data_IF_446279557458
#
_entry.id   IF_446279557458
#
_cell.length_a   1.000
_cell.length_b   1.000
_cell.length_c   1.000
_cell.angle_alpha   90.00
_cell.angle_beta   90.00
_cell.angle_gamma   90.00
#
_symmetry.space_group_name_H-M   'P 1'
#
loop_
_entity.id
_entity.type
_entity.pdbx_description
1 polymer ?
#
# COMPACT_ATOMS: atom_id res chain seq x y z
N UNK A 1 76.43 -42.95 -48.77
CA UNK A 1 75.19 -42.78 -49.56
C UNK A 1 74.55 -41.95 -48.68
N UNK A 2 73.93 -41.32 -48.70
CA UNK A 2 72.88 -40.26 -48.32
C UNK A 2 71.92 -40.72 -48.61
N UNK A 3 71.10 -40.94 -47.32
CA UNK A 3 69.55 -41.60 -47.39
C UNK A 3 68.49 -40.66 -47.71
N UNK A 4 68.27 -40.61 -48.95
CA UNK A 4 67.64 -39.43 -49.28
C UNK A 4 66.03 -39.31 -48.53
N UNK A 5 65.56 -40.69 -48.03
CA UNK A 5 64.40 -40.44 -47.47
C UNK A 5 64.18 -40.09 -46.13
N UNK A 6 65.22 -40.09 -45.67
CA UNK A 6 65.97 -39.58 -44.12
C UNK A 6 65.64 -38.37 -44.15
N UNK A 7 66.49 -37.48 -45.18
CA UNK A 7 66.16 -36.12 -45.11
C UNK A 7 65.48 -34.94 -45.05
N UNK A 8 64.38 -35.63 -45.65
CA UNK A 8 63.23 -34.85 -46.07
C UNK A 8 62.25 -35.33 -44.54
N UNK A 9 62.53 -36.40 -43.93
CA UNK A 9 61.88 -36.34 -42.67
C UNK A 9 62.38 -35.70 -41.79
N UNK A 10 63.76 -35.84 -41.86
CA UNK A 10 64.38 -34.54 -40.66
C UNK A 10 63.87 -33.29 -41.07
N UNK A 11 64.23 -32.47 -42.07
CA UNK A 11 63.79 -31.30 -42.39
C UNK A 11 62.23 -30.87 -42.14
N UNK A 12 61.48 -31.95 -42.22
CA UNK A 12 60.28 -31.52 -42.08
C UNK A 12 59.61 -31.54 -40.20
N UNK A 13 60.65 -32.82 -39.82
CA UNK A 13 60.41 -32.63 -38.07
C UNK A 13 61.01 -31.55 -37.15
N UNK A 14 61.79 -30.64 -38.19
CA UNK A 14 62.46 -29.47 -37.69
C UNK A 14 61.18 -28.37 -36.78
N UNK A 15 60.22 -28.56 -37.42
CA UNK A 15 59.07 -27.46 -37.05
C UNK A 15 58.07 -28.08 -36.42
N UNK A 16 58.19 -29.60 -36.24
CA UNK A 16 57.24 -30.46 -35.07
C UNK A 16 57.25 -30.11 -33.66
N UNK A 17 56.19 -29.96 -33.15
CA UNK A 17 55.78 -29.55 -31.73
C UNK A 17 55.75 -31.37 -31.07
N UNK A 18 56.94 -31.11 -29.56
CA UNK A 18 57.09 -32.27 -28.63
C UNK A 18 55.07 -33.25 -28.98
N UNK A 19 55.62 -34.36 -28.78
CA UNK A 19 53.94 -35.26 -28.87
C UNK A 19 54.02 -35.38 -27.53
N UNK A 20 54.90 -34.85 -26.30
CA UNK A 20 54.52 -34.94 -24.68
C UNK A 20 55.35 -33.80 -24.07
N UNK A 21 54.47 -32.66 -23.67
CA UNK A 21 54.88 -31.30 -23.07
C UNK A 21 55.08 -30.19 -23.88
N UNK A 22 55.62 -29.50 -23.26
CA UNK A 22 56.29 -28.34 -24.21
C UNK A 22 55.86 -27.25 -23.93
N UNK A 23 56.13 -25.77 -24.21
CA UNK A 23 55.43 -24.78 -24.18
C UNK A 23 55.46 -24.11 -25.79
N UNK A 24 53.98 -23.38 -26.11
CA UNK A 24 53.52 -23.00 -27.19
C UNK A 24 53.67 -21.46 -26.74
N UNK A 25 54.86 -20.30 -27.57
CA UNK A 25 54.75 -19.22 -27.36
C UNK A 25 53.78 -18.36 -28.35
N UNK A 26 52.38 -18.30 -27.95
CA UNK A 26 51.36 -17.66 -29.06
C UNK A 26 50.27 -18.18 -29.17
N UNK A 27 49.61 -17.60 -29.89
CA UNK A 27 47.94 -18.52 -30.17
C UNK A 27 48.10 -19.74 -30.46
N UNK A 28 47.29 -20.33 -30.27
CA UNK A 28 47.10 -21.79 -30.98
C UNK A 28 45.25 -21.58 -31.54
N UNK A 29 45.60 -21.80 -32.92
CA UNK A 29 44.65 -21.66 -33.27
C UNK A 29 43.83 -23.16 -34.18
N UNK A 30 42.45 -23.96 -32.84
CA UNK A 30 42.72 -25.36 -32.57
C UNK A 30 41.35 -25.68 -33.79
N UNK A 31 41.20 -25.93 -34.83
CA UNK A 31 39.94 -26.39 -35.13
C UNK A 31 38.95 -27.30 -35.13
N UNK A 32 39.84 -28.20 -34.07
CA UNK A 32 38.70 -28.91 -33.27
C UNK A 32 38.55 -28.28 -31.70
N UNK A 33 38.43 -29.81 -30.51
CA UNK A 33 38.30 -29.66 -29.28
C UNK A 33 39.94 -29.91 -28.72
N UNK A 34 40.39 -28.77 -27.87
CA UNK A 34 41.39 -28.57 -27.11
C UNK A 34 40.74 -29.40 -25.60
N UNK A 35 41.15 -31.00 -25.02
CA UNK A 35 40.97 -31.49 -24.16
C UNK A 35 42.05 -31.89 -23.30
N UNK A 36 41.60 -31.52 -21.69
CA UNK A 36 42.94 -31.75 -21.10
C UNK A 36 41.97 -32.82 -19.47
N UNK A 37 42.83 -32.63 -18.61
CA UNK A 37 42.43 -33.10 -17.25
C UNK A 37 42.16 -31.74 -16.72
N UNK A 38 42.75 -30.84 -16.94
CA UNK A 38 42.03 -29.25 -17.10
C UNK A 38 42.50 -28.57 -18.00
N UNK A 39 42.00 -27.60 -18.15
CA UNK A 39 42.27 -26.52 -19.15
C UNK A 39 42.35 -25.37 -18.19
N UNK A 40 43.27 -24.50 -17.89
CA UNK A 40 43.33 -23.44 -17.19
C UNK A 40 43.77 -22.45 -18.08
N UNK A 41 43.29 -20.82 -17.24
CA UNK A 41 42.91 -19.29 -18.42
C UNK A 41 44.87 -19.20 -17.25
N UNK A 42 45.23 -17.57 -17.89
CA UNK A 42 46.09 -17.20 -16.93
C UNK A 42 46.32 -17.02 -15.96
N UNK A 43 47.37 -17.23 -14.28
CA UNK A 43 47.55 -17.55 -13.56
C UNK A 43 46.74 -18.78 -12.68
N UNK A 44 46.61 -19.36 -13.74
CA UNK A 44 46.26 -20.72 -13.28
C UNK A 44 44.78 -21.38 -12.49
N UNK A 45 44.19 -20.67 -13.17
CA UNK A 45 42.16 -20.90 -12.73
C UNK A 45 41.36 -21.62 -13.71
N UNK A 46 41.29 -22.40 -13.10
CA UNK A 46 40.82 -23.29 -13.96
C UNK A 46 38.84 -23.04 -15.15
N UNK A 47 39.40 -23.21 -16.31
CA UNK A 47 38.79 -22.98 -17.18
C UNK A 47 36.99 -23.79 -16.47
N UNK A 48 35.88 -23.06 -16.67
CA UNK A 48 34.69 -23.58 -15.94
C UNK A 48 34.22 -24.62 -17.26
N UNK A 49 33.44 -25.31 -16.61
CA UNK A 49 32.70 -26.68 -17.73
C UNK A 49 31.55 -27.32 -16.63
N UNK A 50 30.91 -28.48 -16.81
CA UNK A 50 30.00 -28.92 -16.66
C UNK A 50 30.42 -29.27 -15.00
N UNK A 51 31.44 -30.06 -15.15
CA UNK A 51 31.79 -30.33 -13.28
C UNK A 51 32.63 -29.15 -12.72
N UNK A 52 32.75 -28.51 -13.30
CA UNK A 52 33.66 -27.13 -12.39
C UNK A 52 33.13 -25.88 -13.30
N UNK A 53 31.87 -25.91 -12.85
CA UNK A 53 30.80 -24.23 -12.88
C UNK A 53 30.95 -23.96 -11.67
N UNK A 54 30.94 -21.86 -11.71
CA UNK A 54 30.71 -21.32 -10.79
C UNK A 54 29.63 -22.00 -9.50
N UNK A 55 29.52 -21.46 -8.06
CA UNK A 55 28.13 -21.41 -7.54
C UNK A 55 27.31 -20.14 -7.63
N UNK A 56 25.61 -19.93 -7.38
CA UNK A 56 25.33 -19.02 -7.62
C UNK A 56 26.01 -17.60 -7.09
N UNK A 57 26.85 -17.81 -5.71
CA UNK A 57 27.02 -16.86 -4.92
C UNK A 57 28.56 -16.19 -5.58
N UNK A 58 29.53 -17.53 -6.35
CA UNK A 58 30.70 -17.07 -6.93
C UNK A 58 30.23 -16.08 -8.37
N UNK A 59 28.58 -15.66 -8.45
CA UNK A 59 27.86 -14.82 -9.48
C UNK A 59 27.31 -14.18 -8.90
N UNK A 60 27.08 -14.01 -7.86
CA UNK A 60 26.01 -12.89 -7.38
C UNK A 60 24.80 -12.87 -7.74
N UNK A 61 24.10 -14.31 -7.59
CA UNK A 61 22.84 -14.91 -8.22
C UNK A 61 22.25 -14.82 -6.98
N UNK A 62 20.81 -14.14 -7.08
CA UNK A 62 19.91 -14.72 -6.45
C UNK A 62 18.72 -15.37 -6.43
N UNK A 63 18.55 -16.49 -5.41
CA UNK A 63 17.26 -17.56 -5.78
C UNK A 63 16.15 -17.26 -6.13
N UNK A 64 15.97 -18.43 -7.38
CA UNK A 64 14.58 -18.34 -7.87
C UNK A 64 13.05 -18.49 -6.65
N UNK A 65 13.90 -19.07 -5.53
CA UNK A 65 12.50 -19.43 -3.89
C UNK A 65 12.51 -18.28 -3.21
N UNK A 66 12.82 -17.32 -3.21
CA UNK A 66 13.20 -15.99 -2.65
C UNK A 66 14.31 -15.88 -2.12
N UNK A 67 14.64 -15.03 -1.00
CA UNK A 67 15.31 -14.35 -0.31
C UNK A 67 15.50 -13.25 0.32
N UNK A 68 16.43 -12.94 0.94
CA UNK A 68 16.53 -11.10 1.58
C UNK A 68 17.44 -10.71 0.35
N UNK A 69 16.94 -8.86 -0.05
CA UNK A 69 17.80 -8.20 -0.55
C UNK A 69 18.12 -6.94 0.52
N UNK A 70 19.71 -7.11 0.94
CA UNK A 70 20.03 -6.35 1.99
C UNK A 70 20.20 -5.01 1.67
N UNK A 71 19.49 -3.94 0.41
CA UNK A 71 20.13 -3.15 -0.37
C UNK A 71 18.70 -2.44 -1.13
N UNK A 72 18.50 -1.38 -1.72
CA UNK A 72 17.89 -0.62 -2.35
C UNK A 72 17.81 -1.26 -3.66
N UNK A 73 16.23 -1.63 -3.65
CA UNK A 73 15.79 -2.60 -5.33
C UNK A 73 14.98 -1.16 -5.91
N UNK A 74 15.84 -0.87 -6.85
CA UNK A 74 15.22 0.13 -8.21
C UNK A 74 14.73 -0.13 -9.23
N UNK A 75 13.45 -0.49 -9.23
CA UNK A 75 12.33 -1.03 -10.29
C UNK A 75 11.82 -0.29 -11.48
N UNK A 76 12.30 -0.22 -12.56
CA UNK A 76 11.53 0.15 -13.93
C UNK A 76 10.61 0.39 -14.18
N UNK A 77 10.08 -0.78 -13.78
CA UNK A 77 8.81 -1.27 -14.18
C UNK A 77 7.55 -1.29 -12.86
N UNK A 78 6.42 -2.40 -12.96
CA UNK A 78 5.86 -2.91 -12.15
C UNK A 78 6.18 -3.89 -10.83
N UNK A 79 5.93 -3.87 -9.71
CA UNK A 79 6.15 -4.58 -8.64
C UNK A 79 4.83 -5.60 -8.94
N UNK A 80 4.36 -6.77 -8.99
CA UNK A 80 3.68 -7.48 -8.92
C UNK A 80 3.31 -8.29 -7.80
N UNK A 81 2.93 -8.26 -6.92
CA UNK A 81 2.97 -9.31 -5.50
C UNK A 81 1.62 -9.03 -4.93
N UNK A 82 1.01 -9.97 -4.32
CA UNK A 82 -0.68 -10.10 -3.75
C UNK A 82 -0.58 -8.83 -2.41
N UNK A 83 0.61 -8.84 -1.94
CA UNK A 83 0.74 -7.65 -0.96
C UNK A 83 2.07 -7.47 -0.95
N UNK A 84 2.06 -5.80 -0.54
CA UNK A 84 3.27 -5.01 0.10
C UNK A 84 3.01 -4.70 0.85
N UNK A 85 3.92 -4.81 1.68
CA UNK A 85 3.86 -3.92 3.46
C UNK A 85 5.30 -3.27 3.31
N UNK A 86 5.12 -1.91 4.09
CA UNK A 86 6.23 -1.16 5.11
C UNK A 86 6.84 -2.12 6.19
N UNK A 87 7.95 -1.60 6.61
CA UNK A 87 8.91 -1.95 7.79
C UNK A 87 7.65 -2.44 8.80
N UNK A 88 6.38 -2.26 8.87
CA UNK A 88 6.14 -2.44 10.23
C UNK A 88 4.91 -3.28 10.28
N UNK A 89 5.08 -3.94 8.58
CA UNK A 89 3.74 -4.96 8.48
C UNK A 89 2.54 -4.09 7.89
N UNK A 90 2.83 -2.89 7.96
CA UNK A 90 1.54 -2.32 7.35
C UNK A 90 1.35 -2.18 5.97
N UNK A 91 -0.02 -2.71 5.51
CA UNK A 91 -0.41 -2.24 4.07
C UNK A 91 0.00 -1.42 3.02
N UNK A 92 0.57 -1.69 1.69
CA UNK A 92 0.86 -0.54 1.18
C UNK A 92 -0.53 -0.09 0.47
N UNK A 93 -1.23 0.97 0.56
CA UNK A 93 -2.58 1.68 -0.31
C UNK A 93 -2.09 2.19 -1.58
N UNK A 94 -3.05 2.10 -2.44
CA UNK A 94 -2.88 2.81 -3.91
C UNK A 94 -4.26 3.12 -4.03
N UNK A 95 -4.83 4.09 -4.90
CA UNK A 95 -5.97 4.06 -5.71
C UNK A 95 -6.54 3.07 -5.98
N UNK A 96 -6.53 2.02 -5.96
CA UNK A 96 -6.82 0.46 -6.64
C UNK A 96 -7.41 -0.50 -4.85
N UNK A 97 -6.46 -0.51 -4.73
CA UNK A 97 -6.56 -0.43 -3.06
C UNK A 97 -6.37 0.30 -1.99
N UNK A 98 -7.52 0.85 -1.78
CA UNK A 98 -7.59 2.39 -0.62
C UNK A 98 -7.19 1.58 0.49
N UNK A 99 -6.83 2.55 1.95
CA UNK A 99 -7.38 2.06 2.99
C UNK A 99 -8.44 1.96 3.59
N UNK A 100 -8.79 0.77 4.08
CA UNK A 100 -10.42 1.05 4.95
C UNK A 100 -11.18 2.09 5.17
N UNK A 101 -12.09 2.51 4.61
CA UNK A 101 -13.01 4.12 4.69
C UNK A 101 -13.07 3.97 6.01
N UNK A 102 -12.43 5.62 6.86
CA UNK A 102 -11.84 5.93 8.38
C UNK A 102 -13.45 6.19 8.14
N UNK A 103 -14.34 6.64 7.12
CA UNK A 103 -15.74 7.18 7.60
C UNK A 103 -17.00 6.08 7.45
N UNK A 104 -18.01 6.53 7.73
CA UNK A 104 -19.56 5.69 8.07
C UNK A 104 -20.23 6.80 7.81
N UNK A 105 -21.36 6.95 6.92
CA UNK A 105 -22.47 8.34 6.36
C UNK A 105 -23.56 7.82 6.13
N UNK A 106 -24.72 8.17 6.73
CA UNK A 106 -25.96 8.73 5.96
C UNK A 106 -26.33 9.97 5.37
N UNK A 107 -26.18 9.81 4.07
CA UNK A 107 -26.94 11.28 3.87
C UNK A 107 -28.59 11.16 3.44
N UNK A 108 -29.27 12.36 3.79
CA UNK A 108 -30.50 12.22 3.79
C UNK A 108 -30.55 13.72 4.63
N UNK A 109 -32.26 14.16 4.35
CA UNK A 109 -32.98 14.99 5.33
C UNK A 109 -32.78 15.27 6.69
N UNK A 110 -32.32 13.70 6.93
CA UNK A 110 -31.86 13.68 8.36
C UNK A 110 -30.99 12.76 8.04
N UNK A 111 -29.76 12.55 8.65
CA UNK A 111 -28.33 12.13 8.14
C UNK A 111 -27.47 11.78 9.50
N UNK A 112 -26.14 11.29 9.30
CA UNK A 112 -25.43 11.04 10.15
C UNK A 112 -24.00 10.77 9.87
N UNK A 113 -23.03 11.44 9.99
CA UNK A 113 -21.19 10.89 9.45
C UNK A 113 -20.65 10.89 11.34
N UNK A 114 -19.86 9.49 10.74
CA UNK A 114 -18.63 8.86 11.77
C UNK A 114 -17.68 8.41 11.20
N UNK A 115 -16.82 9.01 12.07
CA UNK A 115 -15.43 9.03 12.14
C UNK A 115 -14.89 8.16 12.56
N UNK A 116 -14.40 6.73 12.30
CA UNK A 116 -14.36 5.49 12.95
C UNK A 116 -12.64 5.45 13.95
N UNK A 117 -11.89 6.60 13.16
CA UNK A 117 -10.68 6.77 13.80
C UNK A 117 -10.45 7.39 15.23
N UNK A 118 -11.42 8.15 15.92
CA UNK A 118 -12.06 8.77 16.68
C UNK A 118 -12.99 8.90 17.58
N UNK A 119 -13.99 8.16 16.95
CA UNK A 119 -15.49 7.64 17.31
C UNK A 119 -16.12 8.87 17.03
N UNK A 120 -16.28 10.08 16.96
CA UNK A 120 -16.92 11.50 16.71
C UNK A 120 -17.78 10.67 15.59
N UNK A 121 -18.87 11.31 16.00
CA UNK A 121 -20.73 11.15 15.42
C UNK A 121 -21.15 12.67 15.25
N UNK A 122 -21.22 13.09 13.98
CA UNK A 122 -22.07 14.09 13.68
C UNK A 122 -23.20 13.69 13.29
N UNK A 123 -24.62 14.69 13.92
CA UNK A 123 -26.04 14.00 13.08
C UNK A 123 -26.62 15.05 12.90
N UNK A 124 -27.77 15.16 11.75
CA UNK A 124 -28.76 16.02 11.66
C UNK A 124 -29.94 15.85 11.10
N UNK A 125 -30.66 16.80 11.48
CA UNK A 125 -32.09 16.88 11.21
C UNK A 125 -33.20 18.02 11.01
N UNK A 126 -34.39 17.74 10.49
CA UNK A 126 -35.08 18.85 9.83
C UNK A 126 -36.24 18.31 10.37
N UNK A 127 -37.74 19.35 10.81
CA UNK A 127 -38.85 18.23 10.98
C UNK A 127 -39.36 19.92 11.47
N UNK A 128 -41.03 19.55 11.94
CA UNK A 128 -41.91 20.11 12.74
C UNK A 128 -41.79 19.20 14.25
N UNK A 129 -41.23 20.59 14.81
CA UNK A 129 -41.63 19.61 16.62
C UNK A 129 -42.24 20.55 17.55
N UNK A 130 -42.93 20.10 18.34
CA UNK A 130 -43.62 20.52 19.38
C UNK A 130 -43.13 20.94 20.40
N UNK A 131 -43.27 21.56 21.69
CA UNK A 131 -42.50 22.05 22.90
C UNK A 131 -42.66 20.70 23.76
N UNK A 132 -41.47 20.31 24.16
CA UNK A 132 -41.34 19.27 25.23
C UNK A 132 -41.19 18.13 24.00
N UNK A 133 -40.84 17.96 22.84
CA UNK A 133 -40.84 16.49 22.09
C UNK A 133 -39.58 16.17 22.03
N UNK A 134 -39.83 15.00 22.54
CA UNK A 134 -38.10 14.06 22.46
C UNK A 134 -38.08 13.45 21.11
N UNK A 135 -36.63 13.63 20.81
CA UNK A 135 -35.98 13.19 19.26
C UNK A 135 -35.01 12.67 19.23
N UNK A 136 -35.30 11.30 18.31
CA UNK A 136 -34.03 10.16 18.53
C UNK A 136 -32.95 10.87 17.51
N UNK A 137 -31.70 10.44 17.75
CA UNK A 137 -30.77 10.36 17.24
C UNK A 137 -30.92 9.21 16.21
N UNK A 138 -30.77 9.10 14.93
CA UNK A 138 -30.57 8.28 13.79
C UNK A 138 -29.55 7.30 14.13
N UNK A 139 -28.45 7.34 14.95
CA UNK A 139 -27.29 6.80 15.58
C UNK A 139 -27.23 7.34 16.97
N UNK A 140 -27.72 5.92 18.14
CA UNK A 140 -27.25 6.56 19.75
C UNK A 140 -25.81 6.95 19.49
N UNK A 141 -25.26 8.00 20.32
CA UNK A 141 -24.21 8.13 20.42
C UNK A 141 -23.41 6.94 21.58
N UNK A 142 -22.36 6.41 21.50
CA UNK A 142 -21.24 5.36 22.54
C UNK A 142 -21.01 5.86 23.84
N UNK A 143 -21.13 6.85 24.24
CA UNK A 143 -20.12 7.41 25.14
C UNK A 143 -21.22 8.75 25.54
N UNK A 144 -21.10 9.77 24.82
CA UNK A 144 -21.32 11.33 25.33
C UNK A 144 -22.40 12.01 23.99
N UNK A 145 -23.40 12.58 24.25
CA UNK A 145 -23.82 13.44 23.23
C UNK A 145 -23.60 14.96 23.80
N UNK A 146 -22.56 15.33 23.10
CA UNK A 146 -21.75 16.54 23.59
C UNK A 146 -22.86 17.87 23.69
N UNK A 147 -23.34 18.03 22.53
CA UNK A 147 -24.33 18.91 21.63
C UNK A 147 -25.35 18.55 20.97
N UNK A 148 -26.13 19.31 21.10
CA UNK A 148 -27.36 19.57 19.98
C UNK A 148 -27.59 21.31 19.85
N UNK A 149 -27.53 21.52 18.89
CA UNK A 149 -27.53 22.91 18.50
C UNK A 149 -28.80 22.46 17.31
N UNK A 150 -29.66 23.65 17.54
CA UNK A 150 -31.52 23.53 16.62
C UNK A 150 -31.86 24.94 16.31
N UNK A 151 -32.24 25.32 15.18
CA UNK A 151 -32.86 26.93 14.56
C UNK A 151 -33.78 26.69 13.75
N UNK A 152 -34.40 27.69 13.99
CA UNK A 152 -36.44 27.37 13.32
C UNK A 152 -35.87 27.88 11.94
N UNK A 153 -37.12 27.74 11.23
CA UNK A 153 -37.45 28.07 10.17
C UNK A 153 -38.35 29.49 10.11
N UNK A 154 -37.88 30.25 10.09
CA UNK A 154 -38.88 31.26 10.85
C UNK A 154 -40.17 31.69 9.61
N UNK A 155 -39.80 30.94 9.00
CA UNK A 155 -41.03 31.01 7.55
C UNK A 155 -42.44 30.26 8.43
N UNK A 156 -42.30 29.72 9.66
CA UNK A 156 -42.80 29.03 9.66
C UNK A 156 -44.59 30.27 10.72
N UNK A 157 -43.93 30.92 11.41
CA UNK A 157 -44.96 31.84 12.40
C UNK A 157 -44.60 33.76 11.66
N UNK A 158 -45.71 34.26 12.12
CA UNK A 158 -45.67 35.90 12.37
C UNK A 158 -44.79 36.06 13.40
N UNK A 159 -44.48 35.17 14.12
CA UNK A 159 -43.66 35.80 15.27
C UNK A 159 -42.82 35.67 15.36
N UNK A 160 -41.75 35.83 16.51
CA UNK A 160 -40.20 35.83 17.11
C UNK A 160 -40.35 34.33 17.55
N UNK A 161 -39.73 33.28 16.54
CA UNK A 161 -39.64 32.04 16.71
C UNK A 161 -38.52 31.67 17.58
N UNK A 162 -38.59 30.72 18.91
CA UNK A 162 -37.28 30.36 19.70
C UNK A 162 -37.48 28.98 19.65
N UNK A 163 -36.53 27.96 19.44
CA UNK A 163 -36.03 26.47 19.53
C UNK A 163 -35.16 26.24 20.59
N UNK A 164 -34.86 25.57 21.71
CA UNK A 164 -33.84 25.44 22.33
C UNK A 164 -33.68 23.75 22.04
N UNK A 165 -32.50 23.24 22.00
CA UNK A 165 -32.39 21.59 22.13
C UNK A 165 -31.52 21.24 23.27
N UNK A 166 -31.16 20.34 24.27
CA UNK A 166 -30.20 19.58 25.19
C UNK A 166 -30.68 18.44 24.97
N UNK A 167 -29.51 17.64 25.06
CA UNK A 167 -29.27 15.73 24.78
C UNK A 167 -29.72 15.59 26.26
N UNK A 168 -30.75 14.67 25.88
CA UNK A 168 -31.45 13.83 27.87
C UNK A 168 -30.62 13.05 27.84
N UNK A 169 -30.19 12.06 26.48
CA UNK A 169 -29.65 11.08 26.62
C UNK A 169 -29.00 10.56 25.41
N UNK A 170 -27.49 9.83 25.52
CA UNK A 170 -27.05 9.17 24.49
C UNK A 170 -28.03 8.76 22.60
N UNK A 171 -29.13 8.26 23.06
CA UNK A 171 -29.72 8.39 22.10
C UNK A 171 -31.13 9.25 21.73
N UNK A 172 -31.30 10.57 22.67
CA UNK A 172 -32.43 11.32 21.74
C UNK A 172 -31.80 12.72 22.99
N UNK A 173 -32.43 13.70 22.07
CA UNK A 173 -32.98 15.18 22.76
C UNK A 173 -33.83 15.66 23.28
N UNK A 174 -34.56 16.52 23.82
CA UNK A 174 -35.57 17.54 24.26
C UNK A 174 -35.43 18.41 23.44
N UNK A 175 -36.64 19.17 22.52
CA UNK A 175 -36.98 20.10 22.22
C UNK A 175 -37.69 21.04 22.78
N UNK A 176 -37.37 22.44 22.80
CA UNK A 176 -38.53 23.62 23.83
C UNK A 176 -38.60 24.44 22.22
N UNK A 177 -40.06 24.71 22.13
CA UNK A 177 -40.53 25.16 20.82
C UNK A 177 -41.55 26.48 21.41
N UNK A 178 -40.95 27.74 21.07
CA UNK A 178 -42.31 28.75 21.70
C UNK A 178 -42.34 30.10 20.74
N UNK A 179 -43.13 30.47 20.24
CA UNK A 179 -42.96 31.93 19.56
C UNK A 179 -43.75 33.23 20.96
N UNK A 180 -43.20 34.60 20.44
CA UNK A 180 -42.78 35.37 20.69
C UNK A 180 -43.94 36.47 20.74
N UNK A 181 -44.94 36.54 20.75
CA UNK A 181 -46.23 37.49 20.53
C UNK A 181 -46.47 38.91 21.01
N UNK A 182 -44.95 39.57 21.29
CA UNK A 182 -45.52 40.71 22.26
C UNK A 182 -45.50 41.03 23.84
N UNK A 183 -46.14 39.68 24.16
CA UNK A 183 -46.77 40.00 26.09
C UNK A 183 -45.89 39.01 26.16
N UNK A 184 -45.79 37.46 25.62
CA UNK A 184 -45.42 36.37 26.12
C UNK A 184 -44.73 35.13 25.25
N UNK A 185 -44.12 34.63 25.70
CA UNK A 185 -44.05 33.23 25.03
C UNK A 185 -44.56 31.87 25.03
N UNK A 186 -45.31 32.11 24.03
CA UNK A 186 -46.42 30.68 23.72
C UNK A 186 -45.49 29.75 22.99
N UNK A 187 -46.34 28.34 23.71
CA UNK A 187 -46.11 26.83 23.37
C UNK A 187 -46.63 26.95 21.96
N UNK A 188 -45.25 26.53 20.70
CA UNK A 188 -46.06 26.39 19.67
C UNK A 188 -44.80 25.22 18.57
N UNK A 189 -45.31 24.68 17.77
CA UNK A 189 -45.16 23.93 16.67
C UNK A 189 -44.33 24.39 15.81
N UNK A 190 -43.00 24.22 15.87
CA UNK A 190 -42.09 24.76 15.10
C UNK A 190 -41.11 24.19 13.91
N UNK A 191 -41.01 24.49 12.47
CA UNK A 191 -40.61 24.26 11.74
C UNK A 191 -38.77 24.22 12.01
N UNK A 192 -38.04 23.22 12.22
CA UNK A 192 -36.45 23.58 12.51
C UNK A 192 -35.87 22.40 11.81
N UNK A 193 -34.27 22.96 11.92
CA UNK A 193 -32.91 22.01 11.79
C UNK A 193 -32.61 22.36 12.95
N UNK A 194 -31.84 21.13 13.02
CA UNK A 194 -30.63 20.24 14.47
C UNK A 194 -29.24 20.03 14.02
N UNK A 195 -28.57 19.84 14.35
CA UNK A 195 -27.25 19.56 14.07
C UNK A 195 -26.40 18.94 15.37
N UNK A 196 -26.12 17.68 15.54
CA UNK A 196 -25.73 17.50 16.47
C UNK A 196 -24.36 16.35 16.99
N UNK A 197 -23.68 16.70 17.71
CA UNK A 197 -22.35 16.19 17.84
C UNK A 197 -21.91 15.62 19.19
N UNK A 198 -21.19 14.54 18.77
CA UNK A 198 -20.97 13.58 20.41
C UNK A 198 -19.90 12.01 20.39
N UNK A 199 -19.73 11.24 20.55
CA UNK A 199 -18.90 9.82 20.28
C UNK A 199 -19.38 8.81 21.55
#
# INVERSE_FOLDING_TARGET
>A
MKNLGLSDTVDRAGNAYPKVGGTVYGDVNATGYISGVGVYESGGRRVYSPVNKPTPDDIGAYSKKGGVVNGNVDVTGYVSANAIYDSGSNRVYSPNNPPPATTEVLFGSAGWYRDKSNGVIIQWGSGTYTDGQLVKFLRPFTTAACAVTISTDPRATPYIEVALAHPTSLAEFVVGCAVFTGSAFLKSDLACTWIAIGY
#
